data_IF_189516712314
#
_entry.id   IF_189516712314
#
_cell.length_a   1.000
_cell.length_b   1.000
_cell.length_c   1.000
_cell.angle_alpha   90.00
_cell.angle_beta   90.00
_cell.angle_gamma   90.00
#
_symmetry.space_group_name_H-M   'P 1'
#
loop_
_entity.id
_entity.type
_entity.pdbx_description
1 polymer ?
#
# COMPACT_ATOMS: atom_id res chain seq x y z
N UNK A 1 -32.42 -65.49 5.15
CA UNK A 1 -34.07 -65.12 4.96
C UNK A 1 -33.52 -63.60 5.95
N UNK A 2 -33.84 -62.65 5.51
CA UNK A 2 -33.88 -61.20 5.50
C UNK A 2 -33.72 -60.86 7.55
N UNK A 3 -33.39 -59.70 8.20
CA UNK A 3 -33.19 -58.80 7.51
C UNK A 3 -32.81 -57.43 9.06
N UNK A 4 -31.41 -56.94 8.65
CA UNK A 4 -31.78 -54.94 8.97
C UNK A 4 -32.26 -54.92 10.67
N UNK A 5 -31.20 -53.77 10.96
CA UNK A 5 -31.84 -52.51 11.82
C UNK A 5 -31.17 -53.11 13.43
N UNK A 6 -30.80 -51.91 13.58
CA UNK A 6 -30.68 -50.54 13.29
C UNK A 6 -29.33 -49.59 14.79
N UNK A 7 -28.30 -49.16 14.24
CA UNK A 7 -27.32 -48.31 14.39
C UNK A 7 -27.42 -47.10 14.98
N UNK A 8 -27.97 -45.94 15.74
CA UNK A 8 -28.10 -44.71 15.82
C UNK A 8 -26.55 -43.77 15.86
N UNK A 9 -26.08 -43.35 15.10
CA UNK A 9 -25.19 -42.51 15.02
C UNK A 9 -25.52 -41.43 15.95
N UNK A 10 -24.07 -40.99 16.70
CA UNK A 10 -23.83 -39.63 17.63
C UNK A 10 -23.58 -38.62 15.67
N UNK A 11 -24.42 -38.04 15.80
CA UNK A 11 -24.14 -36.60 14.92
C UNK A 11 -22.79 -36.05 15.46
N UNK A 12 -21.38 -36.25 14.70
CA UNK A 12 -20.42 -35.10 14.58
C UNK A 12 -20.53 -34.08 13.79
N UNK A 13 -20.75 -33.05 14.05
CA UNK A 13 -20.72 -31.44 13.16
C UNK A 13 -19.16 -30.93 13.34
N UNK A 14 -18.39 -31.21 11.96
CA UNK A 14 -17.74 -30.03 11.74
C UNK A 14 -17.71 -28.83 11.20
N UNK A 15 -17.38 -28.24 11.85
CA UNK A 15 -17.07 -26.53 11.30
C UNK A 15 -16.55 -25.53 12.76
N UNK A 16 -15.54 -24.69 12.62
CA UNK A 16 -15.24 -24.03 11.40
C UNK A 16 -13.65 -23.64 12.07
N UNK A 17 -12.75 -23.85 10.99
CA UNK A 17 -11.17 -22.99 11.07
C UNK A 17 -11.44 -21.74 11.59
N UNK A 18 -11.02 -21.16 12.54
CA UNK A 18 -10.79 -19.14 12.94
C UNK A 18 -9.36 -19.07 12.53
N UNK A 19 -9.19 -19.09 11.39
CA UNK A 19 -7.91 -18.35 10.88
C UNK A 19 -8.30 -16.70 11.36
N UNK A 20 -7.21 -16.01 12.09
CA UNK A 20 -7.49 -15.04 12.91
C UNK A 20 -7.46 -13.68 11.56
N UNK A 21 -8.83 -13.49 11.91
CA UNK A 21 -9.14 -12.20 11.20
C UNK A 21 -7.94 -11.06 10.98
N UNK A 22 -8.24 -10.64 9.53
CA UNK A 22 -7.11 -9.41 9.72
C UNK A 22 -6.71 -8.31 10.71
N UNK A 23 -5.63 -7.79 10.63
CA UNK A 23 -5.25 -6.38 11.51
C UNK A 23 -6.28 -5.66 11.74
N UNK A 24 -6.77 -5.18 13.02
CA UNK A 24 -7.74 -4.11 13.01
C UNK A 24 -7.16 -3.18 12.19
N UNK A 25 -8.17 -2.46 11.05
CA UNK A 25 -8.02 -1.70 10.70
C UNK A 25 -8.61 0.10 10.99
N UNK A 26 -7.30 0.73 11.45
CA UNK A 26 -7.60 1.66 11.76
C UNK A 26 -8.75 2.52 11.46
N UNK A 27 -9.57 3.47 12.19
CA UNK A 27 -10.35 3.60 12.17
C UNK A 27 -10.14 5.23 11.17
N UNK A 28 -10.76 5.15 9.78
CA UNK A 28 -10.26 5.90 8.48
C UNK A 28 -10.66 7.58 9.54
N UNK A 29 -10.02 8.38 9.86
CA UNK A 29 -10.68 9.57 10.67
C UNK A 29 -10.83 10.80 9.52
N UNK A 30 -11.93 11.31 9.51
CA UNK A 30 -12.19 12.50 8.69
C UNK A 30 -11.36 13.73 9.35
N UNK A 31 -11.29 14.41 8.31
CA UNK A 31 -10.11 15.74 8.41
C UNK A 31 -10.66 16.40 7.57
N UNK A 32 -10.87 18.31 8.11
CA UNK A 32 -11.42 18.98 7.42
C UNK A 32 -10.43 20.04 6.59
N UNK A 33 -9.24 20.39 6.66
CA UNK A 33 -8.09 20.51 6.01
C UNK A 33 -6.72 19.62 6.22
N UNK A 34 -5.82 20.58 5.69
CA UNK A 34 -4.51 20.70 5.56
C UNK A 34 -3.72 21.88 5.55
N UNK A 35 -3.42 22.09 7.04
CA UNK A 35 -2.75 23.18 7.73
C UNK A 35 -1.78 23.57 6.85
N UNK A 36 -0.56 22.67 6.64
CA UNK A 36 0.76 22.67 5.93
C UNK A 36 1.46 21.37 6.04
N UNK A 37 2.42 21.75 5.94
CA UNK A 37 3.96 20.54 5.98
C UNK A 37 5.32 20.88 6.34
N UNK A 38 5.77 19.79 6.82
CA UNK A 38 7.56 20.06 6.94
C UNK A 38 8.40 18.99 6.58
N UNK A 39 9.24 19.22 6.49
CA UNK A 39 10.72 18.21 6.45
C UNK A 39 10.82 18.07 8.35
N UNK A 40 10.72 16.79 8.39
CA UNK A 40 11.07 16.34 9.67
C UNK A 40 12.19 15.10 9.67
N UNK A 41 13.66 15.54 10.08
CA UNK A 41 14.29 14.43 9.79
C UNK A 41 14.47 14.04 8.17
N UNK A 42 14.20 12.72 7.44
CA UNK A 42 14.20 12.21 6.10
C UNK A 42 12.89 11.91 5.74
N UNK A 43 11.65 12.54 6.69
CA UNK A 43 10.40 12.55 6.40
C UNK A 43 9.55 13.40 6.14
N UNK A 44 8.27 13.58 5.40
CA UNK A 44 7.52 14.64 4.72
C UNK A 44 6.30 14.38 5.52
N UNK A 45 6.32 15.64 6.86
CA UNK A 45 5.19 15.38 7.83
C UNK A 45 4.02 16.53 7.37
N UNK A 46 2.69 16.20 7.15
CA UNK A 46 1.32 17.11 7.00
C UNK A 46 0.44 17.28 8.19
N UNK A 47 0.34 18.35 8.25
CA UNK A 47 -0.29 19.06 9.51
C UNK A 47 -1.63 19.12 9.21
N UNK A 48 -2.47 18.28 9.60
CA UNK A 48 -3.94 17.74 9.32
C UNK A 48 -4.97 18.14 10.88
N UNK A 49 -5.80 19.23 10.23
CA UNK A 49 -6.76 19.12 11.04
C UNK A 49 -8.56 18.00 10.83
N UNK A 50 -8.51 17.94 12.29
CA UNK A 50 -9.59 16.80 12.24
C UNK A 50 -10.72 17.24 12.42
N UNK A 51 -11.64 16.25 12.47
CA UNK A 51 -13.11 16.48 12.89
C UNK A 51 -12.98 16.23 14.20
N UNK A 52 -13.52 17.64 15.16
CA UNK A 52 -13.62 17.34 16.58
C UNK A 52 -12.60 17.24 17.37
N UNK A 53 -11.28 17.02 17.24
CA UNK A 53 -10.29 16.53 17.80
C UNK A 53 -9.10 17.59 17.10
N UNK A 54 -7.96 18.16 18.39
CA UNK A 54 -7.02 18.79 17.71
C UNK A 54 -5.69 18.62 16.61
N UNK A 55 -5.69 19.31 15.89
CA UNK A 55 -4.48 18.96 14.99
C UNK A 55 -3.52 18.65 15.11
N UNK A 56 -2.98 17.26 14.41
CA UNK A 56 -1.76 16.59 14.45
C UNK A 56 -1.18 16.50 12.82
N UNK A 57 0.45 16.59 13.57
CA UNK A 57 1.29 15.82 12.44
C UNK A 57 1.08 14.79 12.07
N UNK A 58 1.08 14.18 10.61
CA UNK A 58 1.14 12.74 10.22
C UNK A 58 2.03 13.13 8.84
N UNK A 59 2.36 11.31 8.66
CA UNK A 59 2.88 11.12 7.38
C UNK A 59 2.76 11.85 6.22
N UNK A 60 3.40 11.81 5.28
CA UNK A 60 3.12 12.15 4.09
C UNK A 60 2.36 10.61 3.32
N UNK A 61 2.94 9.51 3.40
CA UNK A 61 2.68 8.07 3.41
C UNK A 61 1.43 7.81 3.91
N UNK A 62 0.87 8.09 4.84
CA UNK A 62 0.25 8.01 5.55
C UNK A 62 -1.25 8.42 5.18
N UNK A 63 -1.25 10.02 4.29
CA UNK A 63 -2.11 10.96 3.87
C UNK A 63 -2.49 10.05 2.24
N UNK A 64 -1.28 9.64 1.72
CA UNK A 64 -1.65 9.31 0.31
C UNK A 64 -2.16 8.11 0.21
N UNK A 65 -1.89 7.20 0.78
CA UNK A 65 -2.76 6.04 1.04
C UNK A 65 -4.10 6.03 1.23
N UNK A 66 -4.19 7.01 2.64
CA UNK A 66 -5.70 7.16 3.26
C UNK A 66 -6.35 8.46 2.04
N UNK A 67 -5.73 9.10 1.91
CA UNK A 67 -6.45 10.42 0.77
C UNK A 67 -5.21 10.92 -0.24
N UNK A 68 -5.50 10.30 -1.16
CA UNK A 68 -4.25 10.15 -2.46
C UNK A 68 -5.00 11.95 -2.95
N UNK A 69 -5.94 11.55 -3.44
CA UNK A 69 -6.61 13.39 -3.66
C UNK A 69 -6.56 14.62 -3.68
N UNK A 70 -6.73 14.35 -1.68
CA UNK A 70 -6.71 15.53 -0.99
C UNK A 70 -5.55 16.09 -1.10
N UNK A 71 -4.13 15.40 -0.62
CA UNK A 71 -3.02 15.31 -0.78
C UNK A 71 -2.66 16.10 -2.30
N UNK A 72 -2.35 15.27 -2.97
CA UNK A 72 -2.27 15.90 -4.48
C UNK A 72 -3.03 17.11 -4.70
N UNK A 73 -3.99 17.44 -4.20
CA UNK A 73 -4.86 18.73 -4.67
C UNK A 73 -3.82 19.74 -3.62
N UNK A 74 -3.51 19.55 -2.27
CA UNK A 74 -2.52 20.32 -1.28
C UNK A 74 -1.58 20.62 -2.29
N UNK A 75 -0.90 19.39 -2.52
CA UNK A 75 0.47 20.03 -3.75
C UNK A 75 0.23 21.14 -4.62
N UNK A 76 -0.46 20.32 -5.43
CA UNK A 76 -1.19 21.55 -6.72
C UNK A 76 -1.55 23.00 -6.44
N UNK A 77 -2.11 23.34 -5.37
CA UNK A 77 -2.17 24.40 -4.69
C UNK A 77 -1.18 25.61 -4.05
N UNK A 78 0.07 24.88 -3.72
CA UNK A 78 0.95 25.49 -3.06
C UNK A 78 1.75 26.21 -4.73
N UNK A 79 2.43 27.54 -4.58
CA UNK A 79 2.93 27.89 -5.69
C UNK A 79 4.06 27.23 -5.94
N UNK A 80 5.14 26.22 -5.37
CA UNK A 80 6.08 25.81 -6.21
C UNK A 80 6.29 24.30 -5.85
N UNK A 81 4.17 23.99 -5.83
CA UNK A 81 4.05 22.50 -5.85
C UNK A 81 5.23 21.80 -4.75
N UNK A 82 4.55 20.37 -4.25
CA UNK A 82 5.68 19.96 -3.32
C UNK A 82 6.83 19.82 -3.58
N UNK A 83 8.16 20.70 -2.13
CA UNK A 83 9.03 20.69 -2.15
C UNK A 83 10.02 19.38 -2.09
N UNK A 84 10.98 19.66 -2.44
CA UNK A 84 12.09 18.60 -2.74
C UNK A 84 12.82 17.77 -1.29
N UNK A 85 13.60 16.80 -1.40
CA UNK A 85 14.53 16.36 -0.31
C UNK A 85 15.24 17.73 -0.43
N UNK A 86 15.96 17.74 0.94
CA UNK A 86 16.75 19.00 1.25
C UNK A 86 17.83 18.55 1.41
N UNK A 87 17.97 17.31 1.76
CA UNK A 87 19.04 16.51 1.65
C UNK A 87 20.06 15.67 0.29
N UNK A 88 18.81 16.02 -0.16
CA UNK A 88 19.49 15.26 -2.28
C UNK A 88 17.98 14.89 -2.58
N UNK A 89 18.04 15.95 -3.75
CA UNK A 89 16.41 16.01 -4.55
C UNK A 89 16.51 15.22 -5.52
N UNK A 90 17.00 13.58 -5.90
CA UNK A 90 16.94 13.04 -6.52
C UNK A 90 16.44 11.53 -5.99
N UNK A 91 16.17 11.85 -4.42
CA UNK A 91 15.60 10.40 -3.51
C UNK A 91 14.37 10.93 -3.14
N UNK A 92 13.35 9.68 -3.70
CA UNK A 92 12.29 9.88 -3.63
C UNK A 92 11.53 8.48 -2.85
N UNK A 93 10.51 8.74 -1.66
CA UNK A 93 10.07 7.79 -0.92
C UNK A 93 9.20 6.74 -1.86
N UNK A 94 9.33 5.18 -1.78
CA UNK A 94 8.62 4.21 -2.64
C UNK A 94 7.29 4.30 -2.04
N UNK A 95 5.97 4.47 -2.54
CA UNK A 95 4.84 3.93 -1.95
C UNK A 95 4.65 2.43 -2.39
N UNK A 96 4.84 1.86 -3.58
CA UNK A 96 4.45 0.18 -3.51
C UNK A 96 4.99 0.09 -5.23
N UNK A 97 4.41 -0.98 -5.47
CA UNK A 97 5.01 -1.28 -7.17
C UNK A 97 3.41 -1.76 -7.55
N UNK A 98 3.13 -1.23 -8.66
CA UNK A 98 1.89 -1.32 -9.42
C UNK A 98 1.82 -2.26 -10.22
N UNK A 99 2.94 -2.75 -11.13
CA UNK A 99 3.09 -3.78 -12.48
C UNK A 99 4.66 -4.24 -12.35
N UNK A 100 5.28 -5.22 -13.12
CA UNK A 100 6.53 -5.69 -13.84
C UNK A 100 6.44 -6.08 -15.09
N UNK A 101 7.59 -5.56 -15.76
CA UNK A 101 7.79 -6.17 -16.88
C UNK A 101 8.85 -7.07 -16.93
N UNK A 102 8.87 -7.71 -18.23
CA UNK A 102 10.59 -8.29 -18.47
C UNK A 102 11.22 -7.29 -19.22
N UNK A 103 12.48 -7.24 -19.19
CA UNK A 103 13.65 -6.54 -19.23
C UNK A 103 13.36 -7.19 -21.02
N UNK A 104 13.96 -5.85 -21.86
CA UNK A 104 14.25 -6.07 -23.23
C UNK A 104 15.39 -6.42 -23.38
N UNK A 105 16.13 -7.52 -24.12
CA UNK A 105 17.70 -8.26 -24.67
C UNK A 105 18.21 -8.27 -23.63
N UNK A 106 17.74 -9.34 -22.66
CA UNK A 106 18.65 -10.04 -21.64
C UNK A 106 19.12 -9.00 -20.37
N UNK A 107 18.25 -7.77 -20.50
CA UNK A 107 18.05 -6.46 -19.12
C UNK A 107 17.10 -7.18 -18.07
N UNK A 108 17.09 -7.17 -16.89
CA UNK A 108 16.71 -7.05 -15.99
C UNK A 108 15.40 -7.01 -15.74
N UNK A 109 14.64 -7.24 -15.02
CA UNK A 109 13.24 -6.83 -14.67
C UNK A 109 12.50 -5.86 -14.07
N UNK A 110 11.84 -4.91 -14.95
CA UNK A 110 11.41 -3.44 -14.44
C UNK A 110 10.17 -3.85 -13.23
N UNK A 111 10.12 -2.89 -12.51
CA UNK A 111 8.73 -2.71 -11.75
C UNK A 111 8.35 -1.27 -11.73
N UNK A 112 6.82 -0.91 -11.74
CA UNK A 112 6.30 -0.20 -12.30
C UNK A 112 5.98 0.91 -10.93
N UNK A 113 7.02 1.50 -10.12
CA UNK A 113 6.73 2.07 -9.11
C UNK A 113 6.06 3.70 -8.96
N UNK A 114 4.98 3.37 -8.06
CA UNK A 114 4.56 4.20 -7.56
C UNK A 114 5.20 5.32 -6.16
N UNK A 115 5.34 6.94 -6.10
CA UNK A 115 6.15 7.58 -5.47
C UNK A 115 5.05 8.36 -4.79
N UNK A 116 5.54 8.40 -2.96
CA UNK A 116 4.82 8.82 -1.97
C UNK A 116 4.82 10.65 -2.41
N UNK A 117 3.33 11.17 -2.51
CA UNK A 117 3.15 12.18 -2.84
C UNK A 117 3.13 12.93 -4.31
N UNK A 118 3.15 11.82 -5.29
CA UNK A 118 3.29 11.98 -6.73
C UNK A 118 1.62 11.22 -7.39
N UNK A 119 1.19 11.91 -8.37
CA UNK A 119 0.01 11.42 -9.16
C UNK A 119 0.81 10.23 -9.85
N UNK A 120 -0.27 8.96 -10.57
CA UNK A 120 -0.27 8.10 -10.90
C UNK A 120 0.90 7.90 -12.48
N UNK A 121 0.05 9.57 -13.20
CA UNK A 121 0.69 9.82 -14.18
C UNK A 121 3.12 9.64 -13.98
N UNK A 122 3.05 9.64 -12.87
CA UNK A 122 4.25 10.32 -12.41
C UNK A 122 5.03 8.96 -12.20
N UNK A 123 4.74 7.77 -12.20
CA UNK A 123 4.85 6.25 -11.81
C UNK A 123 5.89 6.36 -12.95
N UNK A 124 7.43 5.71 -12.67
CA UNK A 124 8.13 5.61 -13.21
C UNK A 124 8.68 3.55 -13.32
N UNK A 125 9.72 3.53 -14.58
CA UNK A 125 10.01 1.74 -14.42
C UNK A 125 10.98 1.88 -13.87
N UNK A 126 11.42 1.44 -12.26
CA UNK A 126 12.28 1.06 -11.76
C UNK A 126 13.23 -0.55 -11.95
N UNK A 127 14.46 -0.57 -12.12
CA UNK A 127 15.29 -1.88 -12.26
C UNK A 127 14.63 -2.61 -10.58
N UNK A 128 14.21 -4.00 -10.39
CA UNK A 128 14.01 -4.58 -9.67
C UNK A 128 14.96 -4.74 -8.76
N UNK A 129 16.70 -5.26 -9.49
CA UNK A 129 17.26 -4.70 -8.48
C UNK A 129 17.63 -4.01 -7.82
N UNK A 130 17.75 -2.69 -7.99
CA UNK A 130 17.44 -1.62 -7.53
C UNK A 130 16.52 -1.50 -6.52
N UNK A 131 15.54 -1.77 -6.62
CA UNK A 131 14.43 -1.72 -5.80
C UNK A 131 14.47 -2.53 -4.55
N UNK A 132 15.35 -3.98 -4.69
CA UNK A 132 15.42 -5.27 -4.17
C UNK A 132 16.38 -4.49 -3.09
N UNK A 133 17.54 -3.57 -3.25
CA UNK A 133 18.42 -3.10 -2.21
C UNK A 133 17.60 -1.68 -1.45
N UNK A 134 16.66 -0.70 -1.92
CA UNK A 134 16.46 0.04 -1.42
C UNK A 134 15.08 -0.27 -0.61
N UNK A 135 14.01 -0.83 -0.95
CA UNK A 135 13.07 -1.45 -0.21
C UNK A 135 12.40 -2.92 -0.42
N UNK A 136 13.34 -3.67 0.02
CA UNK A 136 13.22 -4.98 -0.16
C UNK A 136 11.73 -5.55 0.30
N UNK A 137 11.25 -5.39 1.17
CA UNK A 137 9.95 -5.36 2.25
C UNK A 137 8.87 -4.79 0.85
N UNK A 138 9.08 -4.39 0.00
CA UNK A 138 7.98 -4.07 -0.74
C UNK A 138 8.16 -4.69 -2.21
N UNK A 139 9.25 -5.55 -2.19
CA UNK A 139 9.12 -6.09 -3.76
C UNK A 139 8.92 -7.95 -2.93
N UNK A 140 9.36 -8.04 -2.11
CA UNK A 140 8.35 -9.40 -1.53
C UNK A 140 7.25 -9.37 -1.25
N UNK A 141 6.25 -8.09 -1.28
CA UNK A 141 5.05 -7.67 -0.86
C UNK A 141 4.56 -7.87 -2.34
N UNK A 142 5.13 -6.72 -3.10
CA UNK A 142 4.60 -7.37 -4.67
C UNK A 142 4.52 -8.56 -4.88
N UNK A 143 5.46 -9.53 -5.24
CA UNK A 143 5.22 -10.69 -5.69
C UNK A 143 4.48 -11.58 -5.05
N UNK A 144 4.53 -11.32 -3.60
CA UNK A 144 3.09 -12.41 -2.81
C UNK A 144 2.06 -11.82 -2.85
N UNK A 145 1.37 -10.61 -3.36
CA UNK A 145 0.52 -10.67 -3.68
C UNK A 145 -0.08 -10.96 -5.20
N UNK A 146 1.05 -10.70 -6.26
CA UNK A 146 1.13 -11.34 -7.39
C UNK A 146 0.67 -12.25 -7.67
N UNK A 147 1.74 -13.22 -6.57
CA UNK A 147 1.32 -14.83 -6.81
C UNK A 147 -0.07 -15.57 -6.49
N UNK A 148 -0.97 -14.82 -5.42
CA UNK A 148 -2.27 -14.54 -4.86
C UNK A 148 -3.17 -14.43 -6.06
N UNK A 149 -2.65 -13.49 -6.89
CA UNK A 149 -3.63 -12.77 -7.76
C UNK A 149 -3.69 -14.17 -9.01
N UNK A 150 -1.99 -14.08 -9.16
CA UNK A 150 -2.19 -15.52 -10.50
C UNK A 150 -2.86 -16.59 -9.95
N UNK A 151 -2.75 -17.04 -8.48
CA UNK A 151 -3.31 -18.39 -8.34
C UNK A 151 -5.62 -17.89 -8.10
N UNK A 152 -5.77 -16.57 -7.71
CA UNK A 152 -6.85 -16.90 -7.93
C UNK A 152 -7.33 -17.39 -9.92
N UNK A 153 -7.15 -16.33 -10.51
CA UNK A 153 -7.17 -16.22 -11.81
C UNK A 153 -6.85 -17.81 -12.48
N UNK A 154 -6.16 -18.67 -11.94
CA UNK A 154 -5.99 -19.93 -12.50
C UNK A 154 -7.20 -21.46 -12.03
N UNK A 155 -8.07 -20.20 -10.85
CA UNK A 155 -8.94 -21.31 -10.41
C UNK A 155 -10.24 -21.00 -10.97
N UNK A 156 -10.38 -19.58 -11.91
CA UNK A 156 -11.96 -19.16 -12.62
C UNK A 156 -11.77 -19.97 -14.30
#
# INVERSE_FOLDING_TARGET
MSSMGSTSAHVDTPVTSRCPSSPPQRPRREFTAILGHRWEKCEFQIHIKWVGVDPTWVRERSLHRDSKAALLHYWQSLPNGRPMNPDDDEVFEVFRFRDDKAGKRGKKRLLLTEWVGYDEKEMTWEPEEEMMKAVPELVDLFWAEKAVIKAKNDFY
#
